data_IF_778704828300
#
_entry.id   IF_778704828300
#
_cell.length_a   1.000
_cell.length_b   1.000
_cell.length_c   1.000
_cell.angle_alpha   90.00
_cell.angle_beta   90.00
_cell.angle_gamma   90.00
#
_symmetry.space_group_name_H-M   'P 1'
#
loop_
_entity.id
_entity.type
_entity.pdbx_description
1 polymer ?
#
# COMPACT_ATOMS: atom_id res chain seq x y z
N UNK A 1 22.64 -15.38 12.75
CA UNK A 1 21.76 -14.48 11.87
C UNK A 1 21.49 -14.70 11.01
N UNK A 2 20.13 -14.41 10.46
CA UNK A 2 19.48 -15.60 9.39
C UNK A 2 20.43 -14.35 7.82
N UNK A 3 20.93 -15.27 7.20
CA UNK A 3 21.62 -14.57 5.72
C UNK A 3 20.39 -13.91 5.04
N UNK A 4 20.70 -13.37 4.23
CA UNK A 4 19.93 -12.71 2.76
C UNK A 4 19.48 -13.99 2.10
N UNK A 5 20.06 -15.33 1.81
CA UNK A 5 19.59 -16.38 1.37
C UNK A 5 18.71 -16.90 2.29
N UNK A 6 19.06 -17.18 3.35
CA UNK A 6 17.41 -17.68 4.50
C UNK A 6 16.51 -16.76 4.22
N UNK A 7 16.44 -15.65 3.43
CA UNK A 7 15.60 -14.40 3.96
C UNK A 7 14.69 -14.67 2.07
N UNK A 8 15.50 -15.52 1.63
CA UNK A 8 14.80 -15.76 0.02
C UNK A 8 14.88 -14.94 -1.08
N UNK A 9 15.92 -14.25 -0.77
CA UNK A 9 16.90 -13.45 -1.75
C UNK A 9 18.03 -14.51 -2.56
N UNK A 10 17.74 -14.70 -3.57
CA UNK A 10 19.33 -14.51 -4.22
C UNK A 10 20.34 -13.56 -4.55
N UNK A 11 21.64 -14.21 -3.82
CA UNK A 11 22.57 -12.94 -3.82
C UNK A 11 23.62 -13.62 -4.70
N UNK A 12 23.90 -12.33 -5.26
CA UNK A 12 25.33 -12.51 -6.05
C UNK A 12 26.85 -11.73 -5.17
N UNK A 13 27.57 -12.25 -5.29
CA UNK A 13 28.50 -11.22 -4.19
C UNK A 13 30.09 -11.32 -5.06
N UNK A 14 30.61 -9.94 -4.59
CA UNK A 14 31.83 -9.88 -5.55
C UNK A 14 32.94 -9.11 -4.42
N UNK A 15 33.90 -9.13 -4.43
CA UNK A 15 34.82 -8.68 -3.36
C UNK A 15 35.91 -7.46 -3.74
N UNK A 16 35.56 -6.97 -5.05
CA UNK A 16 36.07 -6.07 -5.66
C UNK A 16 35.01 -5.47 -6.66
N UNK A 17 35.32 -3.66 -6.99
CA UNK A 17 35.01 -2.98 -7.93
C UNK A 17 34.73 -3.57 -9.43
N UNK A 18 36.29 -3.63 -9.60
CA UNK A 18 36.01 -4.93 -11.00
C UNK A 18 35.07 -6.13 -11.64
N UNK A 19 35.27 -7.24 -10.20
CA UNK A 19 33.90 -7.99 -10.33
C UNK A 19 33.04 -7.98 -10.28
N UNK A 20 32.80 -6.34 -9.09
CA UNK A 20 31.52 -6.04 -9.39
C UNK A 20 30.74 -5.58 -10.37
N UNK A 21 31.76 -5.06 -11.14
CA UNK A 21 31.00 -4.31 -12.41
C UNK A 21 31.04 -5.71 -13.60
N UNK A 22 31.49 -6.25 -13.49
CA UNK A 22 31.60 -7.30 -13.89
C UNK A 22 30.67 -8.37 -14.56
N UNK A 23 30.35 -8.13 -12.97
CA UNK A 23 28.96 -9.01 -12.60
C UNK A 23 27.51 -8.63 -12.83
N UNK A 24 27.60 -7.25 -12.35
CA UNK A 24 26.71 -6.45 -13.04
C UNK A 24 26.06 -6.82 -14.61
N UNK A 25 27.47 -6.19 -15.39
CA UNK A 25 27.08 -6.51 -16.55
C UNK A 25 26.96 -7.61 -17.37
N UNK A 26 27.40 -8.99 -16.72
CA UNK A 26 26.64 -10.29 -16.62
C UNK A 26 25.61 -11.13 -16.21
N UNK A 27 25.05 -9.84 -15.60
CA UNK A 27 23.60 -10.53 -14.68
C UNK A 27 22.72 -9.63 -14.37
N UNK A 28 22.86 -8.83 -14.26
CA UNK A 28 21.75 -7.45 -15.07
C UNK A 28 20.69 -7.87 -15.52
N UNK A 29 19.12 -7.58 -14.93
CA UNK A 29 19.11 -6.54 -14.09
C UNK A 29 18.37 -7.21 -12.37
N UNK A 30 19.14 -6.54 -11.38
CA UNK A 30 19.10 -6.64 -10.31
C UNK A 30 18.31 -5.91 -9.57
N UNK A 31 17.62 -6.96 -8.72
CA UNK A 31 16.80 -5.82 -7.72
C UNK A 31 16.70 -4.44 -6.86
N UNK A 32 18.34 -5.04 -6.20
CA UNK A 32 19.25 -4.16 -5.80
C UNK A 32 20.57 -4.44 -5.96
N UNK A 33 21.44 -3.93 -5.43
CA UNK A 33 22.79 -4.09 -5.52
C UNK A 33 22.91 -2.93 -4.27
N UNK A 34 23.71 -3.99 -3.55
CA UNK A 34 24.81 -3.48 -2.02
C UNK A 34 26.01 -3.20 -2.25
N UNK A 35 26.48 -1.71 -1.77
CA UNK A 35 27.98 -1.39 -2.13
C UNK A 35 27.85 -1.05 -1.20
N UNK A 36 29.24 -1.74 -0.46
CA UNK A 36 30.35 -1.82 1.06
C UNK A 36 30.92 -0.27 0.07
N UNK A 37 30.74 0.51 0.90
CA UNK A 37 31.46 2.50 0.86
C UNK A 37 32.70 2.02 1.81
N UNK A 38 33.79 1.99 1.03
CA UNK A 38 35.10 2.64 1.41
C UNK A 38 35.82 3.27 1.00
N UNK A 39 36.52 3.97 2.16
CA UNK A 39 37.05 5.13 2.46
C UNK A 39 38.06 5.17 3.59
N UNK A 40 39.35 5.19 3.75
CA UNK A 40 40.54 4.66 4.70
C UNK A 40 40.28 6.06 6.37
N UNK A 41 40.55 5.39 7.01
CA UNK A 41 40.65 5.81 8.58
C UNK A 41 41.98 6.43 8.52
N UNK A 42 41.64 7.64 8.50
CA UNK A 42 42.74 9.01 8.86
C UNK A 42 43.04 8.63 10.47
N UNK A 43 43.99 7.95 10.86
CA UNK A 43 44.97 7.81 12.05
C UNK A 43 44.87 6.98 13.34
N UNK A 44 44.93 6.02 13.93
CA UNK A 44 46.60 6.33 13.92
C UNK A 44 47.03 4.62 14.11
N UNK A 45 47.04 3.63 13.27
CA UNK A 45 48.00 2.23 13.16
C UNK A 45 48.39 2.47 11.91
N UNK A 46 49.74 2.19 11.65
CA UNK A 46 49.91 2.39 10.15
C UNK A 46 49.35 1.38 8.83
N UNK A 47 49.04 2.28 7.92
CA UNK A 47 47.99 2.07 6.58
C UNK A 47 48.79 1.08 6.38
N UNK A 48 48.53 0.04 5.76
CA UNK A 48 48.97 -0.73 5.08
C UNK A 48 49.02 -0.35 3.62
N UNK A 49 49.74 -0.33 2.63
CA UNK A 49 50.61 0.71 1.82
C UNK A 49 49.40 0.04 0.45
N UNK A 50 48.79 -0.94 0.35
CA UNK A 50 48.19 -1.78 -0.31
C UNK A 50 46.03 -2.11 -0.54
N UNK A 51 45.82 -0.72 -0.80
CA UNK A 51 45.31 -0.18 -1.68
C UNK A 51 44.11 1.10 -1.55
N UNK A 52 44.05 1.47 -2.36
CA UNK A 52 42.85 2.52 -2.41
C UNK A 52 41.37 2.12 -2.28
N UNK A 53 41.06 2.37 -1.09
CA UNK A 53 39.27 1.17 -1.12
C UNK A 53 38.54 2.20 -1.47
N UNK A 54 38.02 2.98 -2.95
CA UNK A 54 37.33 3.61 -3.76
C UNK A 54 36.61 3.11 -4.79
N UNK A 55 36.66 2.11 -4.47
CA UNK A 55 36.43 0.95 -5.04
C UNK A 55 34.97 0.68 -5.13
N UNK A 56 34.53 0.51 -4.22
CA UNK A 56 32.60 1.10 -3.91
C UNK A 56 31.78 2.26 -4.74
N UNK A 57 32.56 3.16 -4.19
CA UNK A 57 32.28 4.59 -4.98
C UNK A 57 31.99 4.42 -6.61
N UNK A 58 33.34 4.18 -7.26
CA UNK A 58 33.37 4.16 -8.55
C UNK A 58 32.87 3.12 -9.56
N UNK A 59 32.42 2.26 -8.23
CA UNK A 59 31.40 0.80 -8.66
C UNK A 59 30.14 1.75 -8.67
N UNK A 60 29.77 2.46 -7.98
CA UNK A 60 28.50 2.75 -7.93
C UNK A 60 27.87 3.76 -8.99
N UNK A 61 29.12 5.15 -9.11
CA UNK A 61 28.85 5.73 -10.59
C UNK A 61 28.84 4.87 -11.78
N UNK A 62 29.85 3.98 -11.68
CA UNK A 62 30.19 3.28 -12.99
C UNK A 62 28.10 2.53 -13.24
N UNK A 63 28.00 2.08 -12.37
CA UNK A 63 26.38 1.25 -12.53
C UNK A 63 25.48 2.61 -12.52
N UNK A 64 25.32 3.33 -12.01
CA UNK A 64 24.46 4.62 -12.29
C UNK A 64 25.06 5.22 -14.07
N UNK A 65 25.87 5.39 -14.42
CA UNK A 65 26.61 5.56 -15.60
C UNK A 65 25.93 4.69 -16.72
N UNK A 66 25.62 3.60 -16.28
CA UNK A 66 24.97 2.46 -17.33
C UNK A 66 23.66 2.56 -17.09
N UNK A 67 22.98 2.60 -16.06
CA UNK A 67 21.59 2.53 -15.67
C UNK A 67 21.33 2.97 -14.33
N UNK A 68 20.54 4.29 -14.39
CA UNK A 68 20.16 5.27 -13.97
C UNK A 68 18.85 5.14 -13.04
N UNK A 69 18.34 4.05 -13.37
CA UNK A 69 17.21 3.57 -12.74
C UNK A 69 17.81 2.25 -11.79
N UNK A 70 19.12 1.98 -11.78
CA UNK A 70 19.48 1.08 -10.66
C UNK A 70 19.20 1.59 -9.18
N UNK A 71 18.49 0.41 -8.35
CA UNK A 71 18.42 0.47 -7.06
C UNK A 71 19.85 0.01 -6.66
N UNK A 72 20.25 0.78 -5.80
CA UNK A 72 20.95 0.30 -4.64
C UNK A 72 21.21 0.92 -3.60
N UNK A 73 21.67 0.46 -2.57
CA UNK A 73 22.31 0.83 -0.96
C UNK A 73 23.66 0.95 -0.71
N UNK A 74 23.79 2.23 -0.65
CA UNK A 74 25.57 1.89 0.21
C UNK A 74 25.31 1.78 1.59
N UNK A 75 26.48 0.93 1.73
CA UNK A 75 26.91 0.22 3.20
C UNK A 75 27.80 0.97 3.75
N UNK A 76 27.82 2.05 4.52
CA UNK A 76 29.22 2.57 5.33
C UNK A 76 29.20 2.07 6.79
N UNK A 77 29.38 0.61 7.16
CA UNK A 77 29.97 0.29 8.53
C UNK A 77 30.54 1.42 9.36
N UNK A 78 31.76 1.51 8.60
CA UNK A 78 32.72 2.16 9.63
C UNK A 78 32.57 3.21 10.06
N UNK A 79 31.44 4.07 9.60
CA UNK A 79 30.71 5.48 10.04
C UNK A 79 29.76 5.35 11.21
N UNK A 80 30.17 5.82 11.83
CA UNK A 80 29.28 6.04 13.27
C UNK A 80 27.40 7.05 12.52
N UNK A 81 28.06 8.00 11.98
CA UNK A 81 26.90 9.19 10.92
C UNK A 81 26.58 8.84 9.93
N UNK A 82 25.63 8.50 9.24
CA UNK A 82 25.39 9.34 7.82
C UNK A 82 26.04 10.10 7.33
N UNK A 83 25.96 11.36 7.90
CA UNK A 83 26.41 12.76 7.66
C UNK A 83 27.98 12.68 7.22
N UNK A 84 28.96 12.15 7.98
CA UNK A 84 30.00 11.61 8.19
C UNK A 84 30.52 11.32 6.80
N UNK A 85 30.06 10.15 5.96
CA UNK A 85 29.87 9.77 5.07
C UNK A 85 30.42 10.19 3.85
N UNK A 86 31.62 10.89 3.20
CA UNK A 86 31.79 10.98 2.22
C UNK A 86 31.05 10.73 0.80
N UNK A 87 30.34 11.44 0.22
CA UNK A 87 30.14 11.33 -1.11
C UNK A 87 29.54 12.03 -2.35
N UNK A 88 30.27 11.91 -2.99
CA UNK A 88 29.64 12.84 -4.42
C UNK A 88 28.56 13.33 -4.97
N UNK A 89 27.92 14.65 -5.07
CA UNK A 89 26.85 14.63 -5.15
C UNK A 89 25.52 13.66 -6.03
N UNK A 90 26.12 13.18 -7.05
CA UNK A 90 25.52 12.08 -7.58
C UNK A 90 24.43 10.85 -7.23
N UNK A 91 25.51 10.84 -5.87
CA UNK A 91 24.99 9.30 -4.67
C UNK A 91 24.13 9.95 -3.41
N UNK A 92 24.37 11.20 -3.10
CA UNK A 92 23.37 11.80 -2.42
C UNK A 92 22.20 11.15 -2.12
N UNK A 93 21.42 10.86 -3.29
CA UNK A 93 19.80 10.24 -2.88
C UNK A 93 19.90 9.29 -2.99
N UNK A 94 20.87 8.00 -2.93
CA UNK A 94 20.67 6.70 -2.65
C UNK A 94 21.13 6.42 -1.27
N UNK A 95 20.41 5.39 -1.07
CA UNK A 95 20.02 4.85 0.55
C UNK A 95 21.20 4.31 0.78
N UNK A 96 22.02 4.77 2.37
CA UNK A 96 23.08 4.80 3.02
C UNK A 96 22.71 4.20 4.20
N UNK A 97 22.99 3.06 4.60
CA UNK A 97 22.96 2.54 5.84
C UNK A 97 24.81 2.47 6.39
N UNK A 98 24.68 2.67 7.66
CA UNK A 98 25.47 3.49 8.70
C UNK A 98 25.62 2.47 9.74
N UNK A 99 24.26 1.64 9.97
CA UNK A 99 24.24 0.68 11.36
C UNK A 99 24.14 -0.66 11.19
N UNK A 100 25.05 -1.38 11.33
CA UNK A 100 25.64 -2.60 11.66
C UNK A 100 24.65 -3.87 12.00
N UNK A 101 24.06 -2.93 13.05
CA UNK A 101 22.62 -4.05 13.54
C UNK A 101 21.64 -4.61 12.57
N UNK A 102 22.06 -4.50 11.36
CA UNK A 102 20.97 -4.97 10.34
C UNK A 102 19.84 -4.69 9.80
N UNK A 103 18.96 -4.11 10.79
CA UNK A 103 17.74 -3.26 10.86
C UNK A 103 17.26 -2.67 10.11
N UNK A 104 18.06 -1.10 9.87
CA UNK A 104 17.99 -0.55 8.90
C UNK A 104 17.45 -0.92 7.39
N UNK A 105 18.75 -2.09 7.25
CA UNK A 105 18.90 -2.84 5.93
C UNK A 105 17.76 -3.62 5.46
N UNK A 106 16.97 -4.21 7.00
CA UNK A 106 15.99 -4.86 6.60
C UNK A 106 14.71 -4.27 6.23
N UNK A 107 14.77 -3.00 7.29
CA UNK A 107 13.11 -1.89 6.75
C UNK A 107 13.22 -1.69 5.05
N UNK A 108 14.82 -1.54 4.53
CA UNK A 108 15.03 -0.98 3.31
C UNK A 108 14.45 -1.83 2.34
N UNK A 109 15.07 -3.05 2.58
CA UNK A 109 14.79 -4.43 1.74
C UNK A 109 13.13 -4.92 1.74
N UNK A 110 12.79 -4.44 3.19
CA UNK A 110 11.03 -4.66 2.86
C UNK A 110 10.18 -3.93 2.06
N UNK A 111 10.93 -2.12 2.10
CA UNK A 111 10.44 -1.64 1.66
C UNK A 111 10.04 -1.21 0.05
N UNK A 112 11.61 -2.20 -0.07
CA UNK A 112 11.78 -2.10 -1.21
C UNK A 112 10.79 -2.91 -2.36
N UNK A 113 10.95 -4.07 -1.61
CA UNK A 113 9.76 -5.39 -1.86
C UNK A 113 8.57 -4.92 -2.30
N UNK A 114 7.91 -3.93 -1.27
CA UNK A 114 6.47 -3.69 -1.42
C UNK A 114 6.32 -2.41 -2.57
N UNK A 115 7.69 -2.16 -2.77
CA UNK A 115 7.84 -0.89 -4.38
C UNK A 115 7.45 -2.00 -5.70
N UNK A 116 8.39 -2.85 -5.43
CA UNK A 116 8.26 -4.16 -6.54
C UNK A 116 7.33 -4.68 -7.21
N UNK A 117 6.42 -5.07 -5.66
CA UNK A 117 5.14 -5.09 -5.72
C UNK A 117 3.93 -5.06 -6.20
N UNK A 118 4.48 -3.19 -6.09
CA UNK A 118 3.27 -2.17 -6.29
C UNK A 118 3.66 -2.20 -8.24
N UNK A 119 4.82 -2.15 -8.19
CA UNK A 119 5.49 -1.93 -9.72
C UNK A 119 4.89 -3.02 -10.86
N UNK A 120 5.03 -4.72 -9.91
CA UNK A 120 4.78 -5.54 -10.35
C UNK A 120 3.16 -5.82 -10.99
N UNK A 121 2.11 -5.10 -10.34
CA UNK A 121 0.96 -4.93 -10.47
C UNK A 121 0.08 -5.27 -11.99
N UNK A 122 0.33 -6.01 -12.44
CA UNK A 122 -0.67 -5.92 -13.87
C UNK A 122 -2.16 -5.09 -13.82
N UNK A 123 -1.56 -4.62 -15.60
CA UNK A 123 -3.55 -4.24 -15.77
C UNK A 123 -4.56 -4.46 -15.68
N UNK A 124 -3.97 -5.84 -15.54
CA UNK A 124 -6.11 -6.70 -15.06
C UNK A 124 -5.80 -6.66 -13.61
N UNK A 125 -4.97 -6.14 -12.41
CA UNK A 125 -5.38 -6.64 -10.81
C UNK A 125 -5.52 -4.95 -10.59
N UNK A 126 -4.53 -4.03 -11.75
CA UNK A 126 -4.64 -2.81 -11.34
C UNK A 126 -6.63 -2.29 -11.80
N UNK A 127 -6.62 -3.56 -12.67
CA UNK A 127 -8.50 -2.84 -13.00
C UNK A 127 -9.09 -3.35 -11.85
N UNK A 128 -8.66 -4.30 -11.07
CA UNK A 128 -9.39 -5.21 -10.16
C UNK A 128 -9.58 -4.01 -8.94
N UNK A 129 -8.19 -3.80 -8.76
CA UNK A 129 -8.39 -2.48 -7.49
C UNK A 129 -9.25 -1.42 -7.87
N UNK A 130 -8.94 -0.99 -8.83
CA UNK A 130 -9.88 0.41 -9.64
C UNK A 130 -11.14 0.05 -9.24
N UNK A 131 -11.61 -0.68 -9.62
CA UNK A 131 -13.08 -1.48 -9.41
C UNK A 131 -13.67 -1.87 -8.23
N UNK A 132 -12.84 -2.23 -7.25
CA UNK A 132 -12.93 -2.14 -5.86
C UNK A 132 -12.98 -1.03 -5.20
N UNK A 133 -11.99 0.08 -5.50
CA UNK A 133 -11.56 0.99 -4.96
C UNK A 133 -13.31 1.75 -5.15
N UNK A 134 -13.33 2.28 -6.87
CA UNK A 134 -14.67 3.08 -7.21
C UNK A 134 -16.00 2.59 -6.23
N UNK A 135 -16.06 1.31 -6.28
CA UNK A 135 -17.44 0.99 -5.39
C UNK A 135 -17.13 1.35 -3.95
N UNK A 136 -16.57 1.22 -3.38
CA UNK A 136 -15.98 1.82 -2.24
C UNK A 136 -16.32 3.18 -1.78
N UNK A 137 -15.66 3.93 -2.55
CA UNK A 137 -15.97 5.48 -2.47
C UNK A 137 -17.53 5.39 -3.13
N UNK A 138 -18.28 4.62 -3.93
CA UNK A 138 -19.59 5.50 -4.16
C UNK A 138 -20.39 4.89 -2.83
N UNK A 139 -20.07 3.52 -2.28
CA UNK A 139 -20.91 3.29 -1.15
C UNK A 139 -20.63 4.68 0.36
N UNK A 140 -19.59 5.22 0.20
CA UNK A 140 -19.10 6.02 1.08
C UNK A 140 -19.78 7.42 0.68
N UNK A 141 -20.33 7.53 -0.04
CA UNK A 141 -21.56 8.84 -0.45
C UNK A 141 -20.89 10.06 -0.27
N UNK A 142 -21.72 11.23 1.07
CA UNK A 142 -20.91 12.16 1.16
C UNK A 142 -19.57 11.81 2.60
N UNK A 143 -19.97 10.67 2.91
CA UNK A 143 -18.77 10.55 3.27
C UNK A 143 -17.15 10.29 3.05
N UNK A 144 -16.80 10.04 2.14
CA UNK A 144 -15.82 10.04 1.27
C UNK A 144 -15.53 11.54 1.00
N UNK A 145 -15.79 12.49 1.00
CA UNK A 145 -15.51 14.15 1.32
C UNK A 145 -14.46 14.05 -0.07
N UNK A 146 -15.43 14.37 -1.61
CA UNK A 146 -14.69 14.38 -2.45
C UNK A 146 -13.33 13.47 -2.82
N UNK A 147 -13.03 12.23 -2.29
CA UNK A 147 -12.54 11.43 -2.26
C UNK A 147 -12.55 10.85 -3.27
N UNK A 148 -11.76 10.10 -4.27
CA UNK A 148 -11.83 9.24 -5.60
C UNK A 148 -11.24 8.12 -5.40
N UNK A 149 -11.82 7.20 -6.35
CA UNK A 149 -10.96 5.84 -5.96
C UNK A 149 -8.90 5.67 -5.93
N UNK A 150 -8.92 6.78 -7.01
CA UNK A 150 -7.32 7.36 -6.91
C UNK A 150 -6.54 7.39 -5.42
N UNK A 151 -7.16 8.09 -4.83
CA UNK A 151 -7.22 8.56 -3.48
C UNK A 151 -7.35 7.39 -2.65
N UNK A 152 -8.01 6.59 -2.39
CA UNK A 152 -8.10 5.26 -1.65
C UNK A 152 -7.18 4.12 -1.92
N UNK A 153 -6.63 4.15 -3.13
CA UNK A 153 -5.79 3.28 -3.41
C UNK A 153 -4.50 3.79 -3.08
N UNK A 154 -4.03 4.83 -3.72
CA UNK A 154 -2.66 5.39 -2.99
C UNK A 154 -2.65 5.22 -1.59
N UNK A 155 -3.55 6.11 -0.99
CA UNK A 155 -3.47 5.42 0.43
C UNK A 155 -3.36 4.16 1.16
N UNK A 156 -3.75 3.20 0.14
CA UNK A 156 -3.78 1.83 0.66
C UNK A 156 -2.07 1.54 0.21
N UNK A 157 -1.47 1.84 -0.57
CA UNK A 157 -0.74 1.41 -1.27
C UNK A 157 0.40 2.27 0.30
N UNK A 158 0.41 3.94 0.17
CA UNK A 158 1.17 4.68 0.96
C UNK A 158 1.32 3.81 2.51
N UNK A 159 0.30 3.53 3.06
CA UNK A 159 0.09 2.61 4.18
C UNK A 159 0.82 1.13 4.37
N UNK A 160 0.63 0.77 3.03
CA UNK A 160 1.53 -0.60 2.97
C UNK A 160 3.15 -0.19 3.35
N UNK A 161 3.58 0.72 2.51
CA UNK A 161 4.88 1.15 2.83
C UNK A 161 5.35 1.51 3.67
N UNK A 162 4.40 2.24 4.34
CA UNK A 162 5.05 2.73 5.90
C UNK A 162 4.67 1.58 6.74
N UNK A 163 3.67 0.59 6.56
CA UNK A 163 3.73 -0.92 7.44
C UNK A 163 5.45 -1.61 6.92
N UNK A 164 5.81 -1.57 6.11
CA UNK A 164 6.86 -2.16 5.82
C UNK A 164 8.22 -1.74 6.45
N UNK A 165 7.96 -0.64 7.44
CA UNK A 165 8.77 0.18 8.28
C UNK A 165 8.52 0.63 9.69
N UNK A 166 7.18 0.11 9.73
CA UNK A 166 6.13 0.02 11.27
C UNK A 166 4.91 -0.17 10.83
N UNK A 167 4.71 -1.54 12.01
CA UNK A 167 3.47 -2.09 11.88
C UNK A 167 2.43 -1.22 12.40
N UNK A 168 2.63 -0.54 13.76
CA UNK A 168 2.12 0.67 14.57
C UNK A 168 1.60 1.60 13.52
N UNK A 169 2.47 2.35 13.02
CA UNK A 169 2.13 3.62 12.07
C UNK A 169 1.06 3.19 10.67
N UNK A 170 1.69 1.77 9.72
CA UNK A 170 0.98 1.55 8.74
C UNK A 170 0.28 -0.15 8.93
N UNK A 171 0.44 -0.57 7.66
CA UNK A 171 0.00 -2.18 7.10
C UNK A 171 1.28 -2.86 7.02
N UNK A 172 1.57 -3.94 7.44
CA UNK A 172 2.35 -4.71 6.96
C UNK A 172 1.80 -5.75 6.47
N UNK A 173 2.67 -6.29 5.17
CA UNK A 173 1.87 -7.03 4.45
C UNK A 173 2.56 -8.45 4.72
N UNK A 174 1.32 -9.35 5.05
CA UNK A 174 2.01 -10.56 5.20
C UNK A 174 2.54 -11.61 4.05
N UNK A 175 3.16 -12.22 3.91
CA UNK A 175 3.92 -12.89 2.27
C UNK A 175 2.92 -13.55 1.83
N UNK A 176 2.31 -14.45 2.62
CA UNK A 176 1.49 -15.81 2.50
C UNK A 176 0.20 -15.04 1.91
N UNK A 177 -0.05 -13.48 1.89
CA UNK A 177 -1.26 -13.42 1.32
C UNK A 177 -1.05 -12.57 -0.16
N UNK A 178 -1.66 -13.17 -1.12
CA UNK A 178 -1.51 -12.20 -2.70
C UNK A 178 -1.30 -10.77 -2.08
N UNK A 179 -0.82 -10.05 -3.12
CA UNK A 179 -0.25 -8.83 -3.15
C UNK A 179 -2.14 -8.00 -3.02
N UNK A 180 -2.82 -8.01 -3.94
CA UNK A 180 -4.01 -7.67 -4.66
C UNK A 180 -4.98 -8.06 -3.54
N UNK A 181 -4.61 -8.97 -2.86
CA UNK A 181 -5.85 -9.63 -1.77
C UNK A 181 -5.24 -8.42 -0.54
N UNK A 182 -3.94 -8.10 -0.34
CA UNK A 182 -3.90 -7.38 0.51
C UNK A 182 -4.10 -5.58 0.63
N UNK A 183 -3.99 -5.17 -0.47
CA UNK A 183 -4.28 -3.90 -0.50
C UNK A 183 -5.77 -3.66 -0.80
N UNK A 184 -6.76 -4.82 -1.35
CA UNK A 184 -8.64 -5.26 -1.15
C UNK A 184 -8.63 -4.92 0.27
N UNK A 185 -8.24 -5.58 1.35
CA UNK A 185 -8.01 -5.51 2.62
C UNK A 185 -7.75 -4.13 3.31
N UNK A 186 -6.75 -3.74 2.59
CA UNK A 186 -6.21 -2.08 3.44
C UNK A 186 -6.85 -0.97 2.58
N UNK A 187 -7.57 -1.32 1.58
CA UNK A 187 -8.62 -0.19 1.34
C UNK A 187 -10.43 0.21 1.89
N UNK A 188 -10.16 -1.52 2.35
CA UNK A 188 -11.61 -1.45 3.25
C UNK A 188 -11.53 -1.38 4.22
N UNK A 189 -10.11 -1.59 5.19
CA UNK A 189 -10.52 -1.16 6.20
C UNK A 189 -9.90 0.47 6.55
N UNK A 190 -9.74 1.08 5.25
CA UNK A 190 -9.24 2.92 5.46
C UNK A 190 -10.53 3.31 4.89
N UNK A 191 -11.09 2.84 4.33
CA UNK A 191 -12.19 3.51 3.72
C UNK A 191 -13.52 3.30 4.90
N UNK A 192 -13.81 2.35 5.35
CA UNK A 192 -14.44 1.95 6.42
C UNK A 192 -13.94 3.03 7.89
N UNK A 193 -12.61 3.83 7.63
CA UNK A 193 -12.37 4.16 8.61
C UNK A 193 -12.95 5.64 8.65
N UNK A 194 -12.71 6.00 7.52
CA UNK A 194 -13.18 7.20 6.46
C UNK A 194 -14.60 7.52 7.21
N UNK A 195 -15.75 6.46 6.88
CA UNK A 195 -17.01 6.88 7.49
C UNK A 195 -17.30 6.91 8.59
N UNK A 196 -16.49 6.16 9.80
CA UNK A 196 -16.73 5.98 10.70
C UNK A 196 -16.50 7.43 11.47
N UNK A 197 -15.06 8.03 11.06
CA UNK A 197 -14.76 9.85 11.37
C UNK A 197 -15.17 10.83 10.74
N UNK A 198 -16.46 10.48 9.99
CA UNK A 198 -17.42 11.38 9.12
C UNK A 198 -17.94 12.01 10.30
N UNK A 199 -17.94 13.38 11.07
CA UNK A 199 -18.87 14.02 11.61
C UNK A 199 -19.33 14.78 10.06
N UNK A 200 -20.44 14.89 10.27
CA UNK A 200 -21.95 15.50 9.65
C UNK A 200 -21.72 16.84 9.15
N UNK A 201 -21.03 17.66 9.93
CA UNK A 201 -21.21 19.06 10.04
C UNK A 201 -20.41 19.86 9.36
N UNK A 202 -19.55 19.25 8.12
CA UNK A 202 -18.68 20.04 7.14
C UNK A 202 -19.43 20.55 5.91
N UNK A 203 -20.36 21.31 5.41
CA UNK A 203 -20.69 21.65 4.20
C UNK A 203 -19.26 22.52 3.78
N UNK A 204 -18.47 22.03 2.37
CA UNK A 204 -17.70 22.85 1.55
C UNK A 204 -18.28 24.09 1.25
N UNK A 205 -17.84 25.39 1.40
CA UNK A 205 -18.21 26.89 1.00
C UNK A 205 -18.70 26.74 -0.54
N UNK A 206 -17.90 25.42 -1.25
CA UNK A 206 -17.14 25.70 -2.70
C UNK A 206 -18.63 24.66 -3.28
N UNK A 207 -19.27 24.32 -2.40
CA UNK A 207 -20.41 23.09 -2.96
C UNK A 207 -21.89 23.92 -2.94
N UNK A 208 -21.63 25.46 -2.65
CA UNK A 208 -22.90 26.37 -2.21
C UNK A 208 -23.09 27.55 -3.54
N UNK A 209 -21.85 27.84 -4.21
CA UNK A 209 -21.80 29.25 -5.14
C UNK A 209 -22.24 28.09 -6.62
N UNK A 210 -22.81 28.70 -7.16
CA UNK A 210 -23.30 28.23 -8.52
C UNK A 210 -23.50 29.54 -9.05
N UNK A 211 -23.12 29.29 -10.25
CA UNK A 211 -22.95 30.62 -10.90
C UNK A 211 -24.13 30.47 -12.12
N UNK A 212 -24.69 31.81 -12.61
CA UNK A 212 -25.86 31.87 -13.80
C UNK A 212 -25.14 31.80 -14.94
N UNK A 213 -25.78 31.51 -16.24
CA UNK A 213 -24.87 31.30 -17.80
C UNK A 213 -24.85 33.05 -17.85
N UNK A 214 -24.75 34.00 -16.73
CA UNK A 214 -23.87 35.29 -17.10
C UNK A 214 -23.27 35.38 -16.20
N UNK A 215 -22.78 34.71 -15.48
CA UNK A 215 -21.26 34.85 -14.61
C UNK A 215 -21.35 35.76 -13.21
N UNK A 216 -23.20 35.83 -12.61
CA UNK A 216 -23.11 36.23 -11.58
C UNK A 216 -22.88 35.02 -10.65
N UNK A 217 -22.47 35.30 -9.06
CA UNK A 217 -23.14 34.60 -7.99
C UNK A 217 -24.51 34.07 -7.49
N UNK A 218 -25.29 33.35 -7.55
CA UNK A 218 -26.94 33.21 -7.47
C UNK A 218 -26.70 32.56 -5.45
N UNK A 219 -27.68 33.60 -5.07
CA UNK A 219 -27.62 33.50 -3.39
C UNK A 219 -27.92 32.30 -3.23
N UNK A 220 -27.79 31.23 -2.21
CA UNK A 220 -27.91 29.94 -1.90
C UNK A 220 -29.37 29.56 -1.39
N UNK A 221 -30.80 30.57 -1.39
CA UNK A 221 -31.87 30.54 -0.50
C UNK A 221 -32.82 30.22 -1.71
N UNK A 222 -32.57 30.77 -2.93
CA UNK A 222 -33.56 31.04 -4.21
C UNK A 222 -34.14 30.40 -4.82
N UNK A 223 -33.17 29.24 -5.11
CA UNK A 223 -33.19 28.47 -5.64
C UNK A 223 -32.60 27.09 -5.23
N UNK A 224 -33.72 26.05 -4.52
CA UNK A 224 -33.31 24.86 -3.98
C UNK A 224 -33.80 23.70 -5.17
N UNK A 225 -32.92 23.49 -6.18
CA UNK A 225 -33.22 21.83 -6.77
C UNK A 225 -33.37 21.06 -6.12
N UNK A 226 -34.95 20.06 -6.50
CA UNK A 226 -35.44 19.20 -5.34
C UNK A 226 -34.31 18.23 -5.12
N UNK A 227 -34.17 17.96 -3.69
CA UNK A 227 -33.50 16.86 -3.19
C UNK A 227 -33.31 15.41 -3.48
N UNK A 228 -34.39 15.39 -4.66
CA UNK A 228 -34.68 14.03 -4.93
C UNK A 228 -33.35 13.08 -5.80
N UNK A 229 -32.50 13.78 -6.85
CA UNK A 229 -31.74 12.78 -6.71
C UNK A 229 -30.73 12.44 -6.52
N UNK A 230 -30.32 12.67 -5.64
CA UNK A 230 -29.23 12.65 -4.37
C UNK A 230 -30.01 11.53 -3.12
N UNK A 231 -31.03 11.72 -3.11
CA UNK A 231 -32.35 10.74 -2.40
C UNK A 231 -32.13 9.54 -2.89
N UNK A 232 -32.16 9.50 -4.67
CA UNK A 232 -32.76 8.34 -5.49
C UNK A 232 -31.26 7.40 -5.54
N UNK A 233 -30.16 8.09 -5.24
CA UNK A 233 -28.62 7.11 -5.53
C UNK A 233 -28.87 6.66 -4.06
N UNK A 234 -28.71 7.45 -2.90
CA UNK A 234 -28.89 6.90 -1.65
C UNK A 234 -29.93 5.73 -1.31
N UNK A 235 -30.76 6.00 -1.88
CA UNK A 235 -32.38 4.90 -2.04
C UNK A 235 -31.63 3.77 -2.58
N UNK A 236 -31.53 3.76 -3.79
CA UNK A 236 -31.02 2.46 -4.77
C UNK A 236 -29.62 1.93 -4.26
N UNK A 237 -29.21 2.87 -3.56
CA UNK A 237 -28.01 1.93 -2.86
C UNK A 237 -28.16 1.16 -1.55
N UNK A 238 -29.49 1.52 -0.65
CA UNK A 238 -29.81 0.83 0.64
C UNK A 238 -30.75 0.08 -0.13
N UNK A 239 -31.43 0.27 -1.01
CA UNK A 239 -32.32 -1.06 -1.74
C UNK A 239 -31.51 -2.27 -1.87
N UNK A 240 -30.65 -2.03 -2.55
CA UNK A 240 -29.65 -3.20 -2.58
C UNK A 240 -28.79 -3.83 -1.50
N UNK A 241 -28.37 -3.00 -0.62
CA UNK A 241 -28.23 -3.64 0.66
C UNK A 241 -29.39 -4.46 1.22
N UNK A 242 -30.49 -4.14 1.20
CA UNK A 242 -31.22 -4.46 1.90
C UNK A 242 -31.78 -5.75 1.27
N UNK A 243 -31.37 -5.54 -0.41
CA UNK A 243 -32.05 -6.99 -0.87
C UNK A 243 -31.03 -8.58 -0.99
N UNK A 244 -29.52 -7.97 -0.62
CA UNK A 244 -28.36 -8.65 -0.20
C UNK A 244 -28.92 -8.93 1.36
N UNK A 245 -29.13 -8.36 1.82
CA UNK A 245 -29.51 -8.65 3.57
C UNK A 245 -30.71 -9.39 3.31
N UNK A 246 -31.74 -9.42 2.42
CA UNK A 246 -32.89 -10.24 2.16
C UNK A 246 -32.68 -11.94 2.74
N UNK A 247 -31.71 -12.03 1.74
CA UNK A 247 -31.44 -13.45 1.50
C UNK A 247 -31.02 -14.08 2.54
N UNK A 248 -30.38 -13.74 4.21
CA UNK A 248 -29.80 -13.99 4.93
C UNK A 248 -30.83 -13.68 6.12
N UNK A 249 -31.39 -13.24 5.75
CA UNK A 249 -32.59 -13.24 7.38
C UNK A 249 -33.11 -14.27 7.97
N UNK A 250 -33.16 -15.58 7.40
CA UNK A 250 -33.29 -16.93 8.19
C UNK A 250 -31.91 -17.12 9.01
N UNK A 251 -30.64 -16.85 8.04
CA UNK A 251 -29.40 -16.82 9.08
C UNK A 251 -29.17 -16.00 9.94
N UNK A 252 -29.66 -15.83 11.18
CA UNK A 252 -29.49 -14.90 12.01
C UNK A 252 -27.56 -14.84 12.56
N UNK A 253 -26.41 -15.69 12.21
CA UNK A 253 -25.24 -15.44 12.04
C UNK A 253 -24.57 -14.90 11.09
N UNK A 254 -25.32 -15.52 10.05
CA UNK A 254 -24.70 -14.56 8.30
C UNK A 254 -25.02 -13.20 8.15
N UNK A 255 -26.57 -12.99 8.80
CA UNK A 255 -27.31 -11.77 8.80
C UNK A 255 -26.05 -10.57 9.40
N UNK A 256 -25.57 -10.88 10.66
CA UNK A 256 -25.01 -10.44 11.72
C UNK A 256 -23.47 -10.11 11.25
N UNK A 257 -22.87 -11.44 10.82
CA UNK A 257 -21.61 -11.23 10.14
C UNK A 257 -21.92 -10.02 9.06
N UNK A 258 -22.58 -10.18 8.08
CA UNK A 258 -23.04 -9.54 6.76
C UNK A 258 -23.10 -7.89 7.46
N UNK A 259 -24.37 -7.64 8.20
CA UNK A 259 -23.94 -6.44 8.75
C UNK A 259 -22.80 -5.46 9.42
N UNK A 260 -22.57 -6.31 10.05
CA UNK A 260 -20.97 -6.15 10.92
C UNK A 260 -19.75 -5.68 9.76
N UNK A 261 -20.00 -6.83 8.39
CA UNK A 261 -19.24 -6.15 7.96
C UNK A 261 -19.42 -4.83 6.38
N UNK A 262 -20.94 -4.71 6.37
CA UNK A 262 -21.15 -3.86 5.41
C UNK A 262 -21.34 -2.10 6.39
N UNK A 263 -20.94 -2.08 7.28
CA UNK A 263 -20.57 -0.85 8.52
C UNK A 263 -18.95 -0.97 8.90
N UNK A 264 -18.55 -1.94 8.14
CA UNK A 264 -17.05 -2.03 8.19
C UNK A 264 -16.17 -2.72 9.28
N UNK A 265 -16.68 -2.87 10.11
CA UNK A 265 -16.58 -3.68 11.53
C UNK A 265 -15.10 -5.33 11.16
N UNK A 266 -14.50 -5.23 11.98
CA UNK A 266 -12.93 -5.71 11.87
C UNK A 266 -13.49 -7.38 12.42
N UNK A 267 -13.09 -8.29 12.15
CA UNK A 267 -14.04 -9.65 12.51
C UNK A 267 -14.04 -9.62 13.89
N UNK A 268 -13.08 -8.98 14.95
CA UNK A 268 -12.50 -8.97 16.57
C UNK A 268 -13.93 -7.99 16.50
N UNK A 269 -14.05 -7.04 16.67
CA UNK A 269 -15.03 -6.25 16.71
C UNK A 269 -16.22 -6.86 16.09
N UNK A 270 -16.68 -7.51 15.37
CA UNK A 270 -17.91 -8.57 14.87
C UNK A 270 -18.30 -9.51 15.61
N UNK A 271 -17.19 -9.93 16.42
CA UNK A 271 -17.41 -11.41 17.02
C UNK A 271 -17.64 -10.61 18.60
N UNK A 272 -16.80 -9.10 19.30
CA UNK A 272 -17.39 -8.90 20.14
C UNK A 272 -18.63 -7.75 20.35
N UNK A 273 -19.10 -7.17 19.03
CA UNK A 273 -20.59 -6.14 19.16
C UNK A 273 -21.74 -7.09 18.45
N UNK A 274 -21.58 -8.12 18.19
CA UNK A 274 -22.74 -8.52 17.05
C UNK A 274 -23.00 -9.59 18.24
N UNK A 275 -21.94 -10.52 19.38
CA UNK A 275 -22.33 -11.68 20.08
C UNK A 275 -22.17 -12.81 19.08
N UNK A 276 -20.78 -12.92 17.94
CA UNK A 276 -21.05 -13.95 17.36
C UNK A 276 -20.20 -14.76 17.79
N UNK A 277 -19.65 -15.72 18.67
CA UNK A 277 -18.31 -16.28 18.76
C UNK A 277 -17.36 -16.49 17.64
N UNK A 278 -16.45 -16.94 17.94
CA UNK A 278 -14.92 -17.11 16.67
C UNK A 278 -15.20 -18.26 15.84
N UNK A 279 -15.97 -19.43 16.47
CA UNK A 279 -16.51 -21.01 16.29
C UNK A 279 -17.70 -20.46 15.06
N UNK A 280 -18.29 -19.50 15.57
CA UNK A 280 -19.36 -19.69 14.57
C UNK A 280 -19.68 -18.25 12.55
N UNK A 281 -18.33 -17.54 13.44
CA UNK A 281 -18.14 -16.30 12.20
C UNK A 281 -17.22 -17.07 11.12
N UNK A 282 -16.46 -17.61 11.21
CA UNK A 282 -16.34 -18.71 10.01
C UNK A 282 -17.02 -19.49 9.18
N UNK A 283 -17.48 -20.22 9.72
CA UNK A 283 -19.16 -21.07 9.45
C UNK A 283 -20.05 -19.83 8.43
N UNK A 284 -20.34 -19.08 9.36
CA UNK A 284 -20.95 -17.70 8.69
C UNK A 284 -20.46 -17.42 7.52
N UNK A 285 -19.31 -16.84 7.75
CA UNK A 285 -18.45 -16.45 6.41
C UNK A 285 -18.32 -17.36 4.90
N UNK A 286 -18.43 -19.02 5.15
CA UNK A 286 -18.58 -19.32 4.30
C UNK A 286 -19.79 -19.83 3.89
N UNK A 287 -21.23 -19.78 4.37
CA UNK A 287 -22.28 -19.15 4.00
C UNK A 287 -22.47 -18.83 2.89
N UNK A 288 -22.17 -16.94 3.52
CA UNK A 288 -22.14 -15.93 2.82
C UNK A 288 -21.47 -16.44 1.22
N UNK A 289 -20.07 -16.53 1.68
CA UNK A 289 -19.40 -16.48 0.10
C UNK A 289 -20.01 -17.55 -0.50
N UNK A 290 -20.77 -19.05 -0.29
CA UNK A 290 -21.04 -19.63 -1.52
C UNK A 290 -22.63 -19.23 -1.95
N UNK A 291 -23.92 -18.67 -0.85
CA UNK A 291 -24.82 -17.75 -1.54
C UNK A 291 -24.35 -16.78 -2.21
N UNK A 292 -23.46 -16.31 -2.08
CA UNK A 292 -23.23 -14.76 -2.98
C UNK A 292 -22.78 -15.57 -4.15
N UNK A 293 -21.58 -16.70 -4.43
CA UNK A 293 -21.31 -16.97 -5.22
C UNK A 293 -22.51 -17.54 -6.40
N UNK A 294 -23.11 -18.91 -5.58
CA UNK A 294 -24.16 -19.34 -6.72
C UNK A 294 -25.39 -17.92 -7.15
N UNK A 295 -25.61 -16.96 -6.06
CA UNK A 295 -26.75 -16.32 -6.74
C UNK A 295 -26.25 -15.67 -8.18
N UNK A 296 -24.76 -15.40 -8.23
CA UNK A 296 -23.90 -14.96 -9.22
C UNK A 296 -24.03 -16.07 -10.98
N UNK A 297 -24.49 -16.98 -10.42
CA UNK A 297 -24.34 -18.42 -11.52
C UNK A 297 -26.34 -18.67 -12.24
N UNK A 298 -26.93 -18.06 -11.40
CA UNK A 298 -28.66 -18.22 -11.96
C UNK A 298 -28.88 -17.11 -12.62
N UNK A 299 -28.09 -16.33 -12.41
CA UNK A 299 -28.82 -15.15 -13.80
C UNK A 299 -28.62 -14.69 -14.93
N UNK A 300 -28.41 -16.06 -15.60
CA UNK A 300 -27.14 -16.52 -17.18
C UNK A 300 -28.24 -16.93 -17.63
N UNK A 301 -29.75 -16.94 -17.89
CA UNK A 301 -30.79 -17.54 -18.67
C UNK A 301 -32.11 -17.08 -18.47
N UNK A 302 -32.49 -16.71 -19.13
CA UNK A 302 -33.88 -15.66 -19.94
C UNK A 302 -33.91 -14.16 -20.55
N UNK A 303 -33.61 -14.32 -21.89
CA UNK A 303 -33.83 -13.92 -22.75
C UNK A 303 -33.51 -14.83 -23.96
#
# INVERSE_FOLDING_TARGET
MDTLEDKGYAVRTAWNAEEGLRLYCDCAPFSVVLIEHGVPQRDKVKPDYCKHQTGGIELAMAILKKNRSQRMILMAFDYGNADEVPRPAELMDIPLVVDTKNFQLQKLLERLRVHQAIEALSPAELLKLQKFAAFRIQGLGRTACGRTWVDLLQEAQLRTLIGAESTIKGRHWNKNVDFVRHLTGAMLSISSSWKRKFKEEAYLESEVIALDAEGHELSPIDDIPSADTAADRSLIAKEKEDEVLRVFREDVNATRVLQGLLVGMKKNEIIQKRGISNKEYQPAMKRIRMKLLIGKNGSRGGR
#
